data_IF_185812021209
#
_entry.id   IF_185812021209
#
_cell.length_a   1.000
_cell.length_b   1.000
_cell.length_c   1.000
_cell.angle_alpha   90.00
_cell.angle_beta   90.00
_cell.angle_gamma   90.00
#
_symmetry.space_group_name_H-M   'P 1'
#
loop_
_entity.id
_entity.type
_entity.pdbx_description
1 polymer ?
#
# COMPACT_ATOMS: atom_id res chain seq x y z
N UNK A 1 4.26 -8.45 -1.96
CA UNK A 1 4.62 -8.95 -3.75
C UNK A 1 4.17 -10.36 -3.71
N UNK A 2 2.87 -10.68 -4.22
CA UNK A 2 1.84 -12.19 -4.10
C UNK A 2 1.93 -12.51 -5.40
N UNK A 3 2.26 -11.76 -6.36
CA UNK A 3 2.12 -12.49 -7.98
C UNK A 3 2.53 -13.24 -8.43
N UNK A 4 4.22 -13.51 -8.13
CA UNK A 4 5.21 -14.18 -8.76
C UNK A 4 4.67 -15.64 -8.44
N UNK A 5 4.28 -16.25 -7.74
CA UNK A 5 3.60 -17.70 -7.18
C UNK A 5 2.61 -18.18 -8.68
N UNK A 6 1.40 -17.10 -8.09
CA UNK A 6 0.38 -17.70 -9.37
C UNK A 6 0.92 -17.75 -10.56
N UNK A 7 1.91 -16.43 -10.90
CA UNK A 7 2.48 -16.50 -12.32
C UNK A 7 3.56 -17.21 -12.88
N UNK A 8 4.06 -18.00 -12.59
CA UNK A 8 5.37 -18.68 -12.14
C UNK A 8 4.62 -20.36 -12.39
N UNK A 9 3.47 -20.41 -11.54
CA UNK A 9 2.74 -21.76 -11.92
C UNK A 9 2.32 -21.83 -12.80
N UNK A 10 1.61 -20.62 -13.38
CA UNK A 10 1.27 -21.21 -14.54
C UNK A 10 2.11 -21.11 -15.82
N UNK A 11 2.92 -20.10 -15.70
CA UNK A 11 3.97 -20.52 -16.77
C UNK A 11 5.27 -21.62 -16.97
N UNK A 12 4.82 -22.48 -15.68
CA UNK A 12 5.29 -23.98 -15.38
C UNK A 12 4.67 -24.70 -16.42
N UNK A 13 3.10 -24.55 -16.90
CA UNK A 13 1.99 -25.14 -17.80
C UNK A 13 1.59 -26.16 -16.95
N UNK A 14 1.27 -26.31 -15.39
CA UNK A 14 0.27 -27.60 -14.97
C UNK A 14 -1.08 -26.99 -15.00
N UNK A 15 -1.99 -27.53 -15.59
CA UNK A 15 -3.47 -27.55 -15.80
C UNK A 15 -4.14 -27.78 -14.79
N UNK A 16 -3.44 -29.02 -13.77
CA UNK A 16 -4.23 -29.14 -12.56
C UNK A 16 -4.00 -28.67 -11.61
N UNK A 17 -3.29 -27.54 -11.16
CA UNK A 17 -3.04 -26.64 -10.37
C UNK A 17 -3.86 -25.55 -10.15
N UNK A 18 -4.90 -25.25 -10.16
CA UNK A 18 -5.59 -23.79 -9.79
C UNK A 18 -5.29 -23.38 -8.53
N UNK A 19 -4.38 -22.69 -8.50
CA UNK A 19 -4.27 -21.92 -7.10
C UNK A 19 -5.10 -21.45 -6.19
N UNK A 20 -5.80 -20.80 -7.01
CA UNK A 20 -7.20 -19.92 -6.33
C UNK A 20 -7.99 -21.39 -5.30
N UNK A 21 -7.25 -22.68 -5.70
CA UNK A 21 -8.02 -23.66 -4.93
C UNK A 21 -7.61 -23.05 -3.40
N UNK A 22 -6.61 -22.29 -3.09
CA UNK A 22 -5.36 -21.99 -1.80
C UNK A 22 -6.14 -20.60 -1.56
N UNK A 23 -7.24 -19.95 -1.75
CA UNK A 23 -7.34 -18.60 -1.64
C UNK A 23 -6.20 -17.15 -1.71
N UNK A 24 -5.28 -17.89 -2.55
CA UNK A 24 -4.01 -16.91 -2.45
C UNK A 24 -4.53 -15.81 -2.88
N UNK A 25 -3.61 -14.86 -2.68
CA UNK A 25 -3.83 -13.46 -2.92
C UNK A 25 -3.77 -12.68 -4.15
N UNK A 26 -2.65 -13.57 -4.75
CA UNK A 26 -2.05 -13.27 -5.99
C UNK A 26 -2.59 -13.15 -7.18
N UNK A 27 -2.42 -12.27 -8.25
CA UNK A 27 -2.63 -12.87 -9.26
C UNK A 27 -1.65 -13.06 -10.55
N UNK A 28 -2.23 -14.28 -11.56
CA UNK A 28 -1.09 -14.10 -12.35
C UNK A 28 -0.89 -13.56 -13.64
N UNK A 29 0.59 -12.96 -13.85
CA UNK A 29 0.13 -11.75 -14.75
C UNK A 29 1.11 -12.65 -15.99
N UNK A 30 0.92 -13.96 -16.50
CA UNK A 30 1.47 -14.74 -17.24
C UNK A 30 1.32 -14.31 -18.52
N UNK A 31 -0.04 -14.06 -18.82
CA UNK A 31 -0.66 -13.69 -20.21
C UNK A 31 0.01 -12.14 -20.50
N UNK A 32 0.11 -11.58 -19.65
CA UNK A 32 0.60 -9.96 -19.86
C UNK A 32 2.37 -10.54 -20.30
N UNK A 33 2.69 -11.29 -19.80
CA UNK A 33 4.39 -11.62 -20.08
C UNK A 33 4.27 -11.89 -21.82
N UNK A 34 3.88 -12.99 -22.17
CA UNK A 34 3.24 -13.32 -23.72
C UNK A 34 2.64 -12.17 -24.75
N UNK A 35 1.41 -12.06 -24.35
CA UNK A 35 0.57 -11.38 -25.44
C UNK A 35 0.89 -9.45 -25.27
N UNK A 36 1.54 -9.11 -24.09
CA UNK A 36 1.73 -7.77 -23.93
C UNK A 36 0.33 -7.08 -23.35
N UNK A 37 -0.56 -7.55 -23.14
CA UNK A 37 -1.89 -7.37 -22.45
C UNK A 37 -2.10 -6.48 -20.91
N UNK A 38 -2.65 -5.92 -20.85
CA UNK A 38 -2.75 -5.57 -19.58
C UNK A 38 -3.56 -6.22 -18.29
N UNK A 39 -4.05 -7.14 -18.78
CA UNK A 39 -5.54 -8.39 -18.22
C UNK A 39 -4.33 -9.25 -17.50
N UNK A 40 -4.37 -9.69 -16.20
CA UNK A 40 -5.34 -9.48 -15.54
C UNK A 40 -5.24 -8.01 -14.45
N UNK A 41 -5.66 -6.84 -14.35
CA UNK A 41 -5.12 -5.45 -13.65
C UNK A 41 -5.43 -5.74 -12.06
N UNK A 42 -4.58 -5.72 -11.19
CA UNK A 42 -4.59 -5.70 -9.95
C UNK A 42 -4.93 -4.62 -9.40
N UNK A 43 -6.50 -3.81 -9.12
CA UNK A 43 -6.57 -3.05 -8.49
C UNK A 43 -6.86 -2.65 -6.91
N UNK A 44 -6.10 -3.71 -6.38
CA UNK A 44 -6.23 -3.35 -4.35
C UNK A 44 -4.58 -3.91 -3.92
N UNK A 45 -4.53 -3.59 -3.10
CA UNK A 45 -3.07 -3.63 -3.05
C UNK A 45 -3.05 -3.50 -0.94
N UNK A 46 -3.58 -4.72 -0.45
CA UNK A 46 -2.85 -4.27 1.39
C UNK A 46 -1.27 -4.64 1.30
N UNK A 47 -0.64 -3.06 1.90
CA UNK A 47 1.20 -4.00 1.81
C UNK A 47 1.06 -3.80 3.12
N UNK A 48 0.74 -3.49 4.39
CA UNK A 48 0.77 -4.27 5.58
C UNK A 48 -0.66 -3.57 6.63
N UNK A 49 -0.48 -4.45 7.68
CA UNK A 49 -1.32 -4.31 8.88
C UNK A 49 -0.35 -4.33 9.88
N UNK A 50 0.72 -3.77 10.57
CA UNK A 50 1.48 -4.14 11.68
C UNK A 50 0.61 -3.55 12.79
N UNK A 51 0.46 -4.87 13.51
CA UNK A 51 -0.46 -4.38 15.33
C UNK A 51 0.87 -4.20 15.84
N UNK A 52 1.92 -4.52 15.99
CA UNK A 52 2.76 -3.89 17.42
C UNK A 52 3.30 -2.14 17.21
N UNK A 53 3.47 -2.41 16.03
CA UNK A 53 4.14 -0.83 15.62
C UNK A 53 2.63 0.10 15.47
N UNK A 54 1.30 -0.94 15.40
CA UNK A 54 0.25 0.53 14.94
C UNK A 54 0.55 1.12 13.37
N UNK A 55 1.13 0.16 12.43
CA UNK A 55 1.31 0.93 11.14
C UNK A 55 0.58 0.32 10.00
N UNK A 56 0.49 0.88 8.92
CA UNK A 56 -0.98 0.04 8.51
C UNK A 56 -0.69 1.02 7.28
N UNK A 57 -0.79 0.48 5.17
CA UNK A 57 -0.78 1.61 4.23
C UNK A 57 -2.00 -0.06 3.50
N UNK A 58 -2.51 0.77 2.29
CA UNK A 58 -2.89 -0.14 1.59
C UNK A 58 -2.79 1.21 0.17
N UNK A 59 -3.50 0.01 -0.97
CA UNK A 59 -3.55 0.58 -2.11
C UNK A 59 -4.79 0.58 -2.98
N UNK A 60 -5.53 1.21 -3.56
CA UNK A 60 -6.86 0.98 -4.16
C UNK A 60 -6.93 1.50 -4.96
N UNK A 61 -7.74 0.73 -5.98
CA UNK A 61 -8.23 1.64 -7.34
C UNK A 61 -9.65 1.98 -7.38
N UNK A 62 -10.30 3.19 -7.26
CA UNK A 62 -11.51 3.74 -7.27
C UNK A 62 -11.72 4.58 -8.62
N UNK A 63 -12.87 4.31 -9.42
CA UNK A 63 -13.28 5.00 -10.38
C UNK A 63 -12.34 5.54 -11.26
N UNK A 64 -11.38 4.74 -11.94
CA UNK A 64 -10.09 4.94 -12.97
C UNK A 64 -8.74 5.35 -12.08
N UNK A 65 -8.91 5.72 -10.88
CA UNK A 65 -7.66 6.78 -10.32
C UNK A 65 -7.16 5.52 -8.91
N UNK A 66 -6.13 5.55 -8.60
CA UNK A 66 -5.55 4.95 -7.70
C UNK A 66 -4.87 5.53 -6.55
N UNK A 67 -5.39 5.41 -5.54
CA UNK A 67 -5.20 6.02 -4.10
C UNK A 67 -4.60 4.98 -2.99
N UNK A 68 -3.83 5.68 -2.11
CA UNK A 68 -2.91 5.43 -1.19
C UNK A 68 -3.27 5.84 -0.33
N UNK A 69 -3.52 4.89 0.72
CA UNK A 69 -3.97 5.36 2.32
C UNK A 69 -2.62 4.86 3.22
N UNK A 70 -1.96 6.06 3.79
CA UNK A 70 -0.83 5.31 5.29
C UNK A 70 -1.66 5.77 6.29
N UNK A 71 -1.41 5.26 7.63
CA UNK A 71 -1.70 5.74 8.98
C UNK A 71 -0.56 5.05 9.83
N UNK A 72 -0.99 5.19 11.56
CA UNK A 72 -0.46 4.64 12.16
C UNK A 72 1.09 5.23 12.91
N UNK A 73 1.37 4.85 13.69
CA UNK A 73 2.71 5.23 14.62
C UNK A 73 3.49 5.15 13.67
N UNK A 74 4.13 5.23 12.04
CA UNK A 74 5.67 5.33 11.41
C UNK A 74 6.59 6.04 12.39
N UNK A 75 7.68 4.84 12.27
CA UNK A 75 8.74 5.19 13.23
C UNK A 75 9.17 5.75 14.50
N UNK A 76 8.44 5.76 15.44
CA UNK A 76 8.13 5.94 16.40
C UNK A 76 7.30 7.72 16.19
N UNK A 77 6.91 7.87 15.68
CA UNK A 77 6.60 9.49 15.04
C UNK A 77 7.78 10.34 14.68
N UNK A 78 8.59 9.56 14.71
CA UNK A 78 9.62 10.22 13.41
C UNK A 78 9.44 9.93 12.53
N UNK A 79 9.07 10.74 11.13
CA UNK A 79 9.56 10.33 10.02
C UNK A 79 10.61 11.02 9.20
N UNK A 80 11.54 10.06 8.74
CA UNK A 80 12.70 10.45 8.21
C UNK A 80 11.76 11.47 6.79
N UNK A 81 11.81 12.81 6.81
CA UNK A 81 11.66 13.47 5.76
C UNK A 81 11.63 13.26 4.40
N UNK A 82 11.06 13.54 3.40
CA UNK A 82 11.31 12.66 2.15
C UNK A 82 12.48 12.51 1.77
N UNK A 83 12.75 11.45 1.24
CA UNK A 83 14.25 10.87 0.92
C UNK A 83 14.50 10.56 -0.40
N UNK A 84 15.72 11.12 -0.76
CA UNK A 84 15.78 11.33 -1.62
C UNK A 84 16.21 10.11 -2.56
N UNK A 85 15.72 9.75 -3.57
CA UNK A 85 15.91 8.69 -4.24
C UNK A 85 17.41 7.88 -4.53
N UNK A 86 17.76 6.63 -3.99
CA UNK A 86 19.15 6.65 -3.62
C UNK A 86 19.65 6.59 -5.14
N UNK A 87 21.09 7.48 -4.93
CA UNK A 87 22.10 7.81 -6.15
C UNK A 87 21.14 9.20 -6.52
N UNK A 88 20.66 9.88 -5.96
CA UNK A 88 20.49 11.46 -5.77
C UNK A 88 21.50 12.26 -4.92
N UNK A 89 21.66 13.38 -5.30
CA UNK A 89 22.05 14.62 -4.12
C UNK A 89 21.67 16.10 -4.59
N UNK A 90 21.83 17.08 -3.97
CA UNK A 90 21.32 18.25 -4.51
C UNK A 90 22.48 18.74 -5.64
N UNK A 91 23.12 17.87 -5.75
CA UNK A 91 24.80 18.19 -7.11
C UNK A 91 24.03 17.82 -8.57
N UNK A 92 23.55 16.40 -8.21
CA UNK A 92 23.03 15.08 -8.79
C UNK A 92 21.27 15.10 -9.03
N UNK A 93 20.83 15.82 -9.21
CA UNK A 93 19.32 15.53 -9.12
C UNK A 93 18.68 14.74 -9.92
N UNK A 94 19.39 13.52 -10.78
CA UNK A 94 19.40 12.85 -12.01
C UNK A 94 17.99 13.12 -12.47
N UNK A 95 18.39 14.27 -13.29
CA UNK A 95 17.24 15.03 -14.68
C UNK A 95 17.14 13.84 -15.59
N UNK A 96 17.82 12.70 -15.73
CA UNK A 96 17.74 12.18 -16.88
C UNK A 96 16.54 11.38 -16.82
N UNK A 97 15.23 12.01 -17.60
CA UNK A 97 14.40 11.07 -17.91
C UNK A 97 14.37 9.97 -18.61
N UNK A 98 13.72 8.96 -17.78
CA UNK A 98 13.72 7.48 -18.84
C UNK A 98 12.13 7.30 -18.69
N UNK A 99 12.06 6.32 -19.49
CA UNK A 99 10.35 5.82 -19.56
C UNK A 99 9.83 5.28 -17.95
N UNK A 100 11.31 4.95 -17.19
CA UNK A 100 10.57 4.50 -15.48
C UNK A 100 10.95 5.76 -14.76
N UNK A 101 11.40 7.00 -15.50
CA UNK A 101 11.07 8.10 -14.46
C UNK A 101 10.09 8.60 -14.00
N UNK A 102 9.68 8.94 -12.90
CA UNK A 102 8.25 9.71 -12.29
C UNK A 102 8.63 11.24 -12.25
N UNK A 103 7.19 12.06 -12.44
CA UNK A 103 7.36 13.51 -12.95
C UNK A 103 6.44 13.83 -11.34
N UNK A 104 7.12 14.81 -10.65
CA UNK A 104 6.60 14.89 -9.35
C UNK A 104 5.72 16.47 -10.25
N UNK A 105 4.67 16.63 -9.38
CA UNK A 105 3.89 18.44 -9.29
C UNK A 105 4.88 18.78 -8.50
N UNK A 106 5.10 19.05 -7.36
CA UNK A 106 5.85 19.79 -7.11
C UNK A 106 7.60 19.80 -6.75
N UNK A 107 8.18 20.24 -5.95
CA UNK A 107 10.14 19.85 -5.81
C UNK A 107 9.83 18.81 -5.23
N UNK A 108 10.30 17.59 -5.64
CA UNK A 108 10.79 16.61 -4.66
C UNK A 108 11.16 16.47 -3.27
N UNK A 109 10.98 16.26 -1.77
CA UNK A 109 11.61 16.47 -1.19
C UNK A 109 10.20 17.36 -0.40
N UNK A 110 9.25 18.04 -0.42
CA UNK A 110 8.35 18.93 -0.22
C UNK A 110 7.49 18.34 -0.36
N UNK A 111 6.53 18.00 0.73
CA UNK A 111 5.16 17.74 0.77
C UNK A 111 4.60 19.02 0.65
N UNK A 112 3.29 19.59 -0.21
CA UNK A 112 2.84 20.80 0.21
C UNK A 112 1.40 20.86 0.91
N UNK A 113 0.34 19.63 1.37
CA UNK A 113 0.14 19.23 2.35
C UNK A 113 0.75 18.01 3.57
N UNK A 114 0.99 18.86 4.53
CA UNK A 114 1.59 17.67 5.50
C UNK A 114 1.29 16.14 6.05
N UNK A 115 1.64 15.43 5.96
CA UNK A 115 1.19 14.26 6.02
C UNK A 115 1.93 13.45 7.44
N UNK A 116 0.84 13.60 8.78
CA UNK A 116 1.09 13.07 9.66
C UNK A 116 0.53 11.49 10.01
N UNK A 117 0.65 10.44 10.00
CA UNK A 117 0.12 10.10 10.21
C UNK A 117 -0.30 8.98 11.38
N UNK A 118 -0.02 9.49 12.54
CA UNK A 118 -0.13 9.04 13.84
C UNK A 118 -1.02 10.04 14.87
N UNK A 119 -1.26 10.91 13.73
CA UNK A 119 -2.62 12.49 13.96
C UNK A 119 -3.68 11.88 13.37
N UNK A 120 -3.31 11.94 11.86
CA UNK A 120 -4.39 11.13 11.51
C UNK A 120 -3.91 10.40 9.89
N UNK A 121 -4.77 9.78 9.78
CA UNK A 121 -4.77 9.08 8.51
C UNK A 121 -4.59 9.73 7.23
N UNK A 122 -3.26 9.88 6.33
CA UNK A 122 -2.91 10.19 5.04
C UNK A 122 -3.66 10.13 3.82
N UNK A 123 -4.02 10.81 2.92
CA UNK A 123 -4.28 9.75 1.72
C UNK A 123 -4.22 11.03 0.38
N UNK A 124 -3.23 9.80 -0.85
CA UNK A 124 -3.14 10.17 -1.56
C UNK A 124 -3.68 9.78 -2.91
N UNK A 125 -3.78 10.25 -4.04
CA UNK A 125 -3.79 9.73 -5.82
C UNK A 125 -2.83 9.72 -6.04
N UNK A 126 -2.40 8.78 -6.34
CA UNK A 126 -0.97 8.27 -7.09
C UNK A 126 -1.37 8.36 -8.68
N UNK A 127 -2.45 8.50 -8.67
CA UNK A 127 -2.81 8.74 -10.35
C UNK A 127 -2.32 10.46 -11.28
N UNK A 128 -2.72 10.95 -9.97
CA UNK A 128 -2.21 12.91 -9.64
C UNK A 128 -0.54 13.03 -9.68
N UNK A 129 -0.55 12.79 -8.21
CA UNK A 129 0.53 12.77 -7.42
C UNK A 129 1.30 11.72 -7.11
N UNK A 130 1.77 11.02 -8.46
CA UNK A 130 2.70 9.42 -7.91
C UNK A 130 3.88 9.50 -6.73
N UNK A 131 4.21 10.90 -6.30
CA UNK A 131 5.47 11.47 -5.58
C UNK A 131 4.50 11.79 -4.13
N UNK A 132 3.00 10.96 -3.49
CA UNK A 132 2.49 11.84 -2.63
C UNK A 132 3.04 13.14 -1.61
N UNK A 133 3.26 14.30 -1.96
CA UNK A 133 3.26 15.55 -1.90
C UNK A 133 2.00 16.47 -1.16
N UNK A 134 0.88 15.42 -1.43
CA UNK A 134 -0.41 16.58 -1.25
C UNK A 134 -1.16 15.59 -0.43
N UNK A 135 -1.20 15.19 0.96
CA UNK A 135 -2.00 14.81 1.68
C UNK A 135 -3.77 15.28 1.13
N UNK A 136 -4.62 14.15 0.57
CA UNK A 136 -6.20 15.18 0.04
C UNK A 136 -7.02 14.66 1.37
N UNK A 137 -6.78 13.88 2.23
CA UNK A 137 -7.44 12.93 3.22
C UNK A 137 -8.86 14.24 3.53
N UNK A 138 -8.44 15.41 4.15
CA UNK A 138 -9.66 16.40 4.21
C UNK A 138 -10.50 16.62 3.20
N UNK A 139 -9.67 16.51 2.24
CA UNK A 139 -10.68 17.17 0.58
C UNK A 139 -11.53 15.77 -0.06
N UNK A 140 -11.44 14.73 0.34
CA UNK A 140 -11.60 13.47 -0.38
C UNK A 140 -12.30 12.54 1.00
N UNK A 141 -13.17 12.80 1.84
CA UNK A 141 -13.66 11.90 3.15
C UNK A 141 -14.26 10.37 3.20
N UNK A 142 -14.88 10.37 1.71
CA UNK A 142 -15.39 9.49 1.21
C UNK A 142 -14.50 8.36 0.72
N UNK A 143 -13.79 8.89 0.04
CA UNK A 143 -12.63 7.83 -0.40
C UNK A 143 -11.96 7.51 0.67
N UNK A 144 -11.63 7.97 1.43
CA UNK A 144 -10.56 7.64 2.91
C UNK A 144 -11.93 6.97 3.68
N UNK A 145 -12.57 7.08 3.98
CA UNK A 145 -13.64 6.15 4.55
C UNK A 145 -13.83 4.90 4.02
N UNK A 146 -14.27 4.50 2.69
CA UNK A 146 -14.22 3.44 2.00
C UNK A 146 -13.08 2.71 2.04
N UNK A 147 -11.44 3.39 2.03
CA UNK A 147 -10.33 2.56 2.60
C UNK A 147 -10.15 2.17 3.81
N UNK A 148 -10.53 2.90 4.95
CA UNK A 148 -10.19 2.87 5.94
C UNK A 148 -11.73 1.63 6.44
N UNK A 149 -12.95 1.43 5.71
CA UNK A 149 -13.82 0.54 5.55
C UNK A 149 -12.58 -1.38 5.46
N UNK A 150 -12.22 -1.03 4.63
CA UNK A 150 -11.64 -2.23 3.74
C UNK A 150 -10.14 -2.54 4.40
N UNK A 151 -9.85 -1.83 5.28
CA UNK A 151 -8.51 -1.79 6.13
C UNK A 151 -9.29 -2.90 7.52
N UNK A 152 -10.44 -2.35 7.64
CA UNK A 152 -11.03 -2.92 8.57
C UNK A 152 -11.53 -4.26 8.41
N UNK A 153 -11.93 -4.41 7.43
CA UNK A 153 -12.35 -6.34 6.77
C UNK A 153 -11.14 -7.13 6.64
N UNK A 154 -9.66 -6.23 6.16
CA UNK A 154 -8.68 -7.11 6.22
C UNK A 154 -8.06 -7.40 7.53
N UNK A 155 -8.21 -6.59 8.28
CA UNK A 155 -7.46 -6.87 10.10
C UNK A 155 -8.77 -7.98 10.62
N UNK A 156 -9.80 -8.25 10.49
CA UNK A 156 -11.10 -8.75 10.79
C UNK A 156 -10.41 -10.76 10.01
N UNK A 157 -9.34 -10.61 9.04
CA UNK A 157 -9.07 -11.65 8.55
C UNK A 157 -7.74 -12.02 8.74
N UNK A 158 -6.94 -11.08 9.52
CA UNK A 158 -5.98 -11.00 9.97
C UNK A 158 -5.38 -12.38 11.01
N UNK A 159 -4.25 -12.74 10.66
CA UNK A 159 -3.57 -14.24 11.71
C UNK A 159 -2.87 -13.06 12.36
N UNK A 160 -2.52 -13.58 13.93
CA UNK A 160 -1.61 -13.27 14.61
C UNK A 160 -0.53 -13.74 14.28
N UNK A 161 0.62 -12.99 14.16
CA UNK A 161 2.09 -12.59 13.73
C UNK A 161 2.54 -13.78 14.64
N UNK A 162 3.88 -14.49 13.75
CA UNK A 162 3.81 -15.96 14.84
C UNK A 162 5.44 -15.38 14.90
N UNK A 163 5.49 -14.42 15.47
CA UNK A 163 7.24 -13.76 15.72
C UNK A 163 7.42 -14.68 17.41
N UNK A 164 8.72 -15.69 17.22
CA UNK A 164 9.33 -16.01 18.67
C UNK A 164 9.04 -15.02 19.69
N UNK A 165 8.66 -15.97 20.67
CA UNK A 165 8.94 -14.85 22.41
C UNK A 165 7.64 -13.23 22.17
N UNK A 166 7.02 -13.34 21.53
CA UNK A 166 5.58 -12.80 21.78
C UNK A 166 4.64 -13.13 22.78
N UNK A 167 4.30 -12.69 23.48
CA UNK A 167 3.26 -13.28 24.81
C UNK A 167 2.01 -13.80 24.35
N UNK A 168 1.34 -14.55 24.44
CA UNK A 168 -0.21 -14.79 23.94
C UNK A 168 -1.20 -13.41 23.67
N UNK A 169 -0.98 -12.99 25.01
CA UNK A 169 -2.32 -12.00 25.03
C UNK A 169 -1.90 -10.39 24.10
N UNK A 170 -0.91 -9.93 23.26
CA UNK A 170 -0.65 -9.68 21.79
C UNK A 170 -1.65 -9.69 21.25
N UNK A 171 -2.07 -11.20 20.67
CA UNK A 171 -3.03 -11.22 19.61
C UNK A 171 -4.61 -10.87 19.68
N UNK A 172 -5.09 -10.99 21.09
CA UNK A 172 -6.25 -10.25 21.30
C UNK A 172 -6.73 -8.52 21.46
N UNK A 173 -5.17 -7.86 20.94
CA UNK A 173 -5.19 -6.38 20.81
C UNK A 173 -5.85 -5.76 19.75
N UNK A 174 -5.44 -6.86 18.85
CA UNK A 174 -5.52 -6.69 17.35
C UNK A 174 -6.50 -6.23 16.84
N UNK A 175 -7.95 -6.26 17.35
CA UNK A 175 -9.83 -6.07 16.83
C UNK A 175 -9.87 -4.42 17.14
N UNK A 176 -8.82 -3.80 18.03
CA UNK A 176 -9.46 -2.81 18.46
C UNK A 176 -9.64 -1.09 17.86
N UNK A 177 -8.44 -1.06 17.21
CA UNK A 177 -8.11 0.23 16.99
C UNK A 177 -8.39 0.69 15.33
N UNK A 178 -8.92 0.42 14.90
CA UNK A 178 -9.07 0.54 13.38
C UNK A 178 -10.81 0.71 13.41
N UNK A 179 -11.19 0.88 14.67
CA UNK A 179 -12.56 1.34 14.82
C UNK A 179 -12.99 2.02 15.72
N UNK A 180 -12.16 3.56 15.25
CA UNK A 180 -12.92 4.65 16.41
C UNK A 180 -14.45 4.11 16.66
N UNK A 181 -14.94 4.08 18.02
CA UNK A 181 -15.80 3.50 18.64
C UNK A 181 -16.59 4.52 18.25
N UNK A 182 -17.66 3.57 17.11
CA UNK A 182 -18.97 4.33 16.80
C UNK A 182 -19.56 3.95 18.05
N UNK A 183 -19.72 5.25 18.96
CA UNK A 183 -20.73 5.88 19.56
C UNK A 183 -21.35 6.91 19.67
#
# INVERSE_FOLDING_TARGET
MSDWLPTLYEAAGDPRGDLRLFNVTGLSHWSNFQEGTDHPVRTELLNNIDPLSNVYAMIDQQQGRTYKLIGGNTYGRTIPTWQRTEGTSEKNPMKKWTPTSVECLHTPGIETTACIPWVANCLYDLTADPCEQANIAAIAPWILYRMERKLAAYNQTAVCPGIQGLRPGICARQVGWLVGTLA
#
